data_IF_321408264059
#
_entry.id   IF_321408264059
#
_cell.length_a   1.000
_cell.length_b   1.000
_cell.length_c   1.000
_cell.angle_alpha   90.00
_cell.angle_beta   90.00
_cell.angle_gamma   90.00
#
_symmetry.space_group_name_H-M   'P 1'
#
loop_
_entity.id
_entity.type
_entity.pdbx_description
1 polymer ?
#
# COMPACT_ATOMS: atom_id res chain seq x y z
N UNK A 1 24.18 -8.81 -7.77
CA UNK A 1 23.48 -9.26 -6.15
C UNK A 1 21.97 -9.16 -6.67
N UNK A 2 21.28 -10.38 -6.27
CA UNK A 2 20.68 -11.04 -7.26
C UNK A 2 19.03 -11.24 -6.15
N UNK A 3 17.97 -11.19 -6.94
CA UNK A 3 16.68 -11.48 -6.08
C UNK A 3 16.57 -12.97 -6.67
N UNK A 4 15.54 -13.35 -6.00
CA UNK A 4 14.80 -14.85 -5.76
C UNK A 4 13.82 -15.23 -6.84
N UNK A 5 14.04 -15.46 -8.01
CA UNK A 5 12.63 -15.98 -8.66
C UNK A 5 12.18 -17.18 -8.81
N UNK A 6 10.92 -18.00 -7.89
CA UNK A 6 10.42 -19.00 -8.05
C UNK A 6 10.42 -19.96 -9.61
N UNK A 7 10.87 -21.08 -10.03
CA UNK A 7 11.17 -21.58 -11.19
C UNK A 7 9.67 -21.86 -12.26
N UNK A 8 8.98 -21.77 -10.87
CA UNK A 8 6.95 -21.12 -12.36
C UNK A 8 6.94 -19.69 -11.98
N UNK A 9 7.64 -18.43 -11.86
CA UNK A 9 7.59 -17.09 -12.14
C UNK A 9 7.82 -16.99 -13.33
N UNK A 10 7.44 -16.23 -14.08
CA UNK A 10 7.31 -15.65 -15.39
C UNK A 10 8.46 -14.43 -15.16
N UNK A 11 9.50 -14.30 -15.97
CA UNK A 11 10.00 -12.49 -15.60
C UNK A 11 10.41 -12.66 -17.23
N UNK A 12 9.44 -11.48 -17.72
CA UNK A 12 9.98 -10.87 -19.28
C UNK A 12 10.76 -9.69 -18.69
N UNK A 13 11.98 -9.89 -20.09
CA UNK A 13 12.68 -8.50 -20.39
C UNK A 13 12.95 -7.56 -21.63
N UNK A 14 13.38 -6.13 -21.09
CA UNK A 14 14.35 -6.06 -20.02
C UNK A 14 13.09 -5.16 -18.28
N UNK A 15 13.59 -5.89 -17.70
CA UNK A 15 12.87 -5.19 -16.65
C UNK A 15 14.06 -5.17 -15.63
N UNK A 16 13.62 -4.29 -14.50
CA UNK A 16 14.99 -4.32 -13.53
C UNK A 16 14.02 -5.08 -11.52
N UNK A 17 14.95 -5.52 -11.38
CA UNK A 17 14.66 -5.93 -9.96
C UNK A 17 15.78 -6.13 -8.85
N UNK A 18 15.37 -5.20 -7.69
CA UNK A 18 16.41 -5.04 -6.85
C UNK A 18 16.67 -6.31 -5.72
N UNK A 19 17.57 -6.01 -5.04
CA UNK A 19 18.24 -7.00 -4.33
C UNK A 19 17.50 -7.07 -3.34
N UNK A 20 17.43 -8.79 -3.07
CA UNK A 20 16.85 -9.37 -1.87
C UNK A 20 15.49 -9.37 -2.06
N UNK A 21 14.61 -8.98 -3.44
CA UNK A 21 13.59 -9.30 -3.80
C UNK A 21 12.99 -10.91 -4.19
N UNK A 22 11.92 -10.84 -3.68
CA UNK A 22 11.22 -12.53 -3.12
C UNK A 22 9.88 -12.30 -4.27
N UNK A 23 10.33 -13.06 -5.72
CA UNK A 23 9.05 -14.04 -6.33
C UNK A 23 8.78 -14.75 -6.28
N UNK A 24 7.33 -15.22 -5.84
CA UNK A 24 7.03 -16.61 -5.51
C UNK A 24 6.03 -17.52 -6.81
N UNK A 25 5.60 -18.13 -6.68
CA UNK A 25 4.68 -19.04 -7.51
C UNK A 25 4.05 -18.37 -8.63
N UNK A 26 4.18 -18.92 -9.78
CA UNK A 26 2.98 -18.14 -10.80
C UNK A 26 2.79 -16.38 -11.11
N UNK A 27 4.07 -15.76 -10.35
CA UNK A 27 3.83 -14.65 -10.81
C UNK A 27 4.37 -14.32 -11.81
N UNK A 28 3.39 -13.18 -12.20
CA UNK A 28 4.02 -12.68 -13.83
C UNK A 28 4.57 -11.37 -13.66
N UNK A 29 5.86 -10.62 -13.92
CA UNK A 29 6.53 -9.46 -14.10
C UNK A 29 7.15 -9.44 -15.90
N UNK A 30 6.10 -8.38 -16.28
CA UNK A 30 5.74 -7.98 -17.78
C UNK A 30 7.38 -7.09 -17.54
N UNK A 31 7.80 -6.97 -18.91
CA UNK A 31 9.11 -6.13 -19.32
C UNK A 31 8.61 -4.61 -19.55
N UNK A 32 9.62 -3.88 -18.87
CA UNK A 32 9.61 -2.52 -18.60
C UNK A 32 9.30 -2.04 -17.29
N UNK A 33 8.80 -3.38 -16.16
CA UNK A 33 8.58 -2.91 -15.10
C UNK A 33 10.10 -2.92 -13.93
N UNK A 34 10.04 -2.03 -13.33
CA UNK A 34 11.06 -1.53 -11.81
C UNK A 34 10.39 -2.40 -10.31
N UNK A 35 11.30 -3.04 -10.32
CA UNK A 35 10.84 -3.05 -8.77
C UNK A 35 12.02 -2.96 -7.97
N UNK A 36 11.95 -2.17 -6.84
CA UNK A 36 12.85 -1.94 -5.86
C UNK A 36 12.93 -3.36 -5.15
N UNK A 37 14.21 -3.02 -3.94
CA UNK A 37 14.62 -4.18 -3.24
C UNK A 37 13.87 -4.39 -2.04
N UNK A 38 14.43 -5.73 -1.65
CA UNK A 38 13.62 -6.38 -0.49
C UNK A 38 12.38 -6.96 -0.10
N UNK A 39 11.31 -6.57 -1.89
CA UNK A 39 9.80 -6.83 -2.08
C UNK A 39 9.73 -8.38 -1.84
N UNK A 40 8.60 -8.48 -1.79
CA UNK A 40 8.24 -10.23 -1.71
C UNK A 40 6.71 -9.79 -2.31
N UNK A 41 6.74 -10.72 -3.69
CA UNK A 41 5.96 -10.89 -4.48
C UNK A 41 4.73 -11.82 -3.97
N UNK A 42 3.69 -12.18 -3.73
CA UNK A 42 3.20 -13.89 -3.36
C UNK A 42 3.09 -14.69 -5.02
N UNK A 43 2.03 -15.73 -3.94
CA UNK A 43 1.84 -16.28 -5.64
C UNK A 43 0.42 -15.96 -6.14
N UNK A 44 0.86 -15.69 -7.59
CA UNK A 44 -0.20 -15.45 -8.55
C UNK A 44 -0.18 -14.04 -8.89
N UNK A 45 0.68 -13.48 -8.49
CA UNK A 45 0.45 -11.80 -8.92
C UNK A 45 0.97 -11.51 -10.32
N UNK A 46 1.05 -10.04 -10.28
CA UNK A 46 1.00 -9.96 -11.61
C UNK A 46 1.36 -7.77 -11.58
N UNK A 47 2.74 -7.72 -12.31
CA UNK A 47 3.18 -6.49 -12.08
C UNK A 47 3.37 -6.04 -13.78
N UNK A 48 2.64 -5.13 -14.43
CA UNK A 48 2.24 -4.84 -15.90
C UNK A 48 3.74 -3.67 -15.86
N UNK A 49 3.20 -3.73 -17.62
CA UNK A 49 4.57 -2.37 -18.30
C UNK A 49 4.48 -1.10 -17.52
N UNK A 50 5.65 -0.65 -17.75
CA UNK A 50 6.00 0.50 -17.11
C UNK A 50 5.99 0.83 -15.06
N UNK A 51 5.40 0.28 -14.71
CA UNK A 51 5.24 -0.16 -13.36
C UNK A 51 6.71 -0.14 -12.16
N UNK A 52 5.89 0.84 -11.66
CA UNK A 52 7.31 1.10 -10.63
C UNK A 52 6.82 0.77 -9.39
N UNK A 53 7.53 0.04 -8.66
CA UNK A 53 7.60 -0.50 -7.28
C UNK A 53 9.04 -0.20 -6.51
N UNK A 54 8.64 0.68 -5.15
CA UNK A 54 9.66 0.71 -4.18
C UNK A 54 10.50 0.28 -3.47
N UNK A 55 10.93 0.20 -2.52
CA UNK A 55 11.85 -0.77 -1.59
C UNK A 55 11.09 -1.47 -0.68
N UNK A 56 11.02 -2.48 -0.19
CA UNK A 56 10.21 -3.31 0.90
C UNK A 56 8.63 -3.44 0.69
N UNK A 57 8.30 -3.65 -0.64
CA UNK A 57 6.95 -3.64 -0.73
C UNK A 57 6.14 -5.26 -0.70
N UNK A 58 5.34 -5.39 0.18
CA UNK A 58 4.74 -6.55 0.61
C UNK A 58 3.97 -6.73 -0.47
N UNK A 59 3.53 -7.28 -1.42
CA UNK A 59 2.27 -7.99 -2.52
C UNK A 59 1.88 -8.98 -1.82
N UNK A 60 0.72 -9.33 -1.68
CA UNK A 60 -0.31 -10.79 -1.44
C UNK A 60 -0.52 -10.99 -2.26
N UNK A 61 -0.70 -12.08 -1.90
CA UNK A 61 -1.43 -13.70 -3.35
C UNK A 61 -2.51 -12.73 -4.04
N UNK A 62 -2.49 -13.01 -5.65
CA UNK A 62 -4.09 -12.89 -6.28
C UNK A 62 -3.75 -11.48 -6.21
N UNK A 63 -2.51 -10.56 -6.50
CA UNK A 63 -2.97 -9.05 -6.90
C UNK A 63 -2.35 -9.08 -8.24
N UNK A 64 -2.80 -7.93 -8.89
CA UNK A 64 -2.54 -7.32 -10.27
C UNK A 64 -2.27 -5.85 -10.22
N UNK A 65 -0.71 -5.56 -10.67
CA UNK A 65 -0.63 -4.02 -10.30
C UNK A 65 -0.35 -3.52 -11.87
N UNK A 66 -1.64 -3.03 -12.22
CA UNK A 66 -1.58 -2.37 -13.65
C UNK A 66 -0.60 -1.03 -14.22
N UNK A 67 -0.67 -1.36 -15.31
CA UNK A 67 0.17 -0.37 -15.86
C UNK A 67 -0.64 1.24 -15.09
N UNK A 68 -0.15 2.41 -15.28
CA UNK A 68 -0.46 3.65 -14.60
C UNK A 68 -0.17 3.38 -13.10
N UNK A 69 0.15 2.89 -12.47
CA UNK A 69 0.22 2.31 -11.33
C UNK A 69 1.64 2.51 -10.84
N UNK A 70 2.00 3.36 -9.76
CA UNK A 70 3.19 3.83 -9.00
C UNK A 70 3.06 3.46 -7.39
N UNK A 71 3.93 2.55 -6.76
CA UNK A 71 3.65 1.99 -5.48
C UNK A 71 5.17 2.47 -5.11
N UNK A 72 5.36 2.96 -4.25
CA UNK A 72 6.44 3.78 -3.15
C UNK A 72 6.83 2.55 -2.58
N UNK A 73 7.51 3.30 -1.78
CA UNK A 73 8.55 2.55 -0.57
C UNK A 73 7.34 1.59 0.98
N UNK A 74 7.88 0.98 1.83
CA UNK A 74 6.88 -0.15 2.83
C UNK A 74 5.56 -0.22 2.29
N UNK A 75 4.84 0.05 1.30
CA UNK A 75 3.43 -0.36 0.77
C UNK A 75 3.08 -1.78 1.10
N UNK A 76 2.18 -2.28 1.77
CA UNK A 76 1.84 -3.42 2.11
C UNK A 76 0.11 -3.52 1.04
N UNK A 77 0.41 -4.37 -0.17
CA UNK A 77 -0.87 -4.73 -0.47
C UNK A 77 -1.60 -6.24 -0.48
N UNK A 78 -3.06 -6.15 0.15
CA UNK A 78 -3.06 -7.54 0.94
C UNK A 78 -3.87 -8.10 -0.09
N UNK A 79 -4.10 -9.84 0.39
CA UNK A 79 -4.47 -11.15 -0.62
C UNK A 79 -5.86 -10.35 -1.49
N UNK A 80 -5.88 -10.64 -2.68
CA UNK A 80 -6.99 -10.19 -3.24
C UNK A 80 -7.69 -8.81 -3.91
N UNK A 81 -6.18 -8.23 -2.99
CA UNK A 81 -7.28 -6.85 -3.57
C UNK A 81 -6.67 -6.42 -4.95
N UNK A 82 -7.72 -5.38 -5.79
CA UNK A 82 -8.04 -4.68 -6.85
C UNK A 82 -7.94 -3.59 -7.06
N UNK A 83 -6.44 -3.44 -7.92
CA UNK A 83 -6.14 -2.35 -8.52
C UNK A 83 -6.89 -2.03 -9.88
N UNK A 84 -8.08 -0.84 -10.75
CA UNK A 84 -8.23 -0.95 -12.15
C UNK A 84 -6.80 0.30 -12.47
N UNK A 85 -6.93 0.68 -14.29
CA UNK A 85 -6.24 1.67 -14.95
C UNK A 85 -7.30 2.42 -15.62
N UNK A 86 -8.54 2.15 -15.68
CA UNK A 86 -9.21 2.74 -16.63
C UNK A 86 -10.99 2.86 -16.13
N UNK A 87 -11.36 3.56 -15.82
CA UNK A 87 -12.69 4.27 -15.21
C UNK A 87 -13.94 3.57 -15.97
N UNK A 88 -13.90 3.75 -17.63
CA UNK A 88 -15.16 3.17 -18.12
C UNK A 88 -15.06 2.33 -19.26
N UNK A 89 -14.27 0.95 -18.99
CA UNK A 89 -13.77 -0.45 -19.61
C UNK A 89 -14.99 0.13 -20.69
N UNK A 90 -15.30 -0.92 -21.81
CA UNK A 90 -15.74 -1.52 -22.55
C UNK A 90 -15.26 -2.46 -23.92
N UNK A 91 -15.50 -3.34 -23.75
CA UNK A 91 -14.81 -4.41 -24.93
C UNK A 91 -14.40 -4.29 -26.32
N UNK A 92 -15.77 -3.24 -26.83
CA UNK A 92 -15.41 -2.89 -27.90
C UNK A 92 -14.78 -1.36 -28.22
N UNK A 93 -14.16 -0.90 -27.11
CA UNK A 93 -13.89 0.61 -27.41
C UNK A 93 -12.32 0.70 -26.66
N UNK A 94 -11.51 0.68 -27.90
CA UNK A 94 -9.96 0.85 -27.69
C UNK A 94 -9.48 1.71 -26.32
N UNK A 95 -8.96 1.69 -25.43
CA UNK A 95 -8.58 2.83 -24.30
C UNK A 95 -7.05 2.12 -24.09
N UNK A 96 -6.30 1.61 -24.64
CA UNK A 96 -5.21 1.44 -23.69
C UNK A 96 -4.05 3.10 -23.45
N UNK A 97 -4.77 3.89 -24.49
CA UNK A 97 -3.62 5.27 -24.25
C UNK A 97 -4.33 6.23 -23.12
N UNK A 98 -5.53 5.88 -22.67
CA UNK A 98 -6.35 6.24 -21.77
C UNK A 98 -6.30 5.90 -20.21
N UNK A 99 -5.15 4.85 -19.75
CA UNK A 99 -4.60 4.63 -18.61
C UNK A 99 -4.68 5.61 -17.60
N UNK A 100 -5.36 5.77 -16.47
CA UNK A 100 -5.39 6.66 -15.21
C UNK A 100 -4.33 6.39 -14.22
N UNK A 101 -3.58 7.76 -13.91
CA UNK A 101 -2.33 7.00 -12.97
C UNK A 101 -3.31 6.77 -11.85
N UNK A 102 -2.23 6.17 -11.05
CA UNK A 102 -3.14 5.56 -9.30
C UNK A 102 -1.32 5.80 -8.93
N UNK A 103 -1.34 6.46 -7.46
CA UNK A 103 -0.17 7.08 -6.78
C UNK A 103 -0.23 6.05 -5.36
N UNK A 104 0.11 4.88 -4.80
CA UNK A 104 0.29 4.19 -3.43
C UNK A 104 1.12 4.90 -2.77
N UNK A 105 1.36 6.12 -1.80
CA UNK A 105 2.65 6.14 -1.07
C UNK A 105 2.82 5.47 -0.19
N UNK A 106 4.16 6.29 0.54
CA UNK A 106 4.88 5.47 1.28
C UNK A 106 4.26 4.88 2.84
N UNK A 107 4.53 3.55 2.75
CA UNK A 107 3.48 3.20 4.05
C UNK A 107 2.08 2.66 3.84
N UNK A 108 1.58 2.87 2.77
CA UNK A 108 0.20 3.08 3.10
C UNK A 108 -0.19 1.25 2.77
N UNK A 109 -1.27 0.81 3.31
CA UNK A 109 -2.26 -0.56 3.60
C UNK A 109 -3.30 -0.45 2.31
N UNK A 110 -3.50 -1.22 1.62
CA UNK A 110 -4.47 -2.14 0.90
C UNK A 110 -4.80 -2.83 1.63
N UNK A 111 -5.74 -3.36 2.57
CA UNK A 111 -6.35 -4.33 2.97
C UNK A 111 -6.97 -5.38 1.64
N UNK A 112 -7.45 -6.73 2.67
CA UNK A 112 -7.85 -8.11 1.68
C UNK A 112 -9.02 -7.80 0.72
N UNK A 113 -9.18 -7.85 -0.15
CA UNK A 113 -10.09 -7.52 -1.20
C UNK A 113 -11.01 -5.99 -1.11
N UNK A 114 -9.81 -5.32 -1.13
CA UNK A 114 -10.13 -4.20 -1.60
C UNK A 114 -10.06 -3.35 -2.81
N UNK A 115 -11.10 -2.80 -3.15
CA UNK A 115 -10.70 -2.20 -4.66
C UNK A 115 -10.14 -0.79 -4.07
N UNK A 116 -9.49 -0.63 -4.98
CA UNK A 116 -8.66 0.91 -5.49
C UNK A 116 -8.98 1.35 -7.30
N UNK A 117 -10.55 2.29 -7.29
CA UNK A 117 -10.58 2.48 -8.48
C UNK A 117 -9.32 3.66 -9.10
N UNK A 118 -9.05 3.40 -9.91
CA UNK A 118 -7.86 4.60 -11.06
C UNK A 118 -8.14 5.86 -10.63
N UNK A 119 -6.80 6.36 -11.08
CA UNK A 119 -6.94 8.24 -10.84
C UNK A 119 -6.71 8.85 -9.66
N UNK A 120 -6.34 8.11 -8.52
CA UNK A 120 -6.26 8.42 -7.33
C UNK A 120 -5.18 8.21 -6.74
N UNK A 121 -4.52 9.01 -5.80
CA UNK A 121 -3.73 8.81 -4.71
C UNK A 121 -3.98 8.11 -3.10
N UNK A 122 -3.03 6.98 -2.79
CA UNK A 122 -3.47 6.83 -1.61
C UNK A 122 -2.58 7.42 -1.15
N UNK A 123 -2.46 8.60 0.25
CA UNK A 123 -1.65 8.93 1.12
C UNK A 123 -1.22 7.96 1.68
N UNK A 124 0.37 8.89 2.25
CA UNK A 124 1.32 7.77 3.13
C UNK A 124 0.79 7.46 4.40
N UNK A 125 0.84 6.58 4.57
CA UNK A 125 0.25 5.34 5.96
C UNK A 125 -1.28 5.44 6.14
N UNK A 126 -1.60 5.60 4.86
CA UNK A 126 -3.20 5.48 5.09
C UNK A 126 -3.47 4.01 5.22
N UNK A 127 -4.74 3.31 5.99
CA UNK A 127 -5.12 2.29 5.79
C UNK A 127 -6.23 1.89 4.89
N UNK A 128 -6.51 1.44 4.11
CA UNK A 128 -7.66 0.44 3.69
C UNK A 128 -8.08 -0.17 4.14
N UNK A 129 -9.26 -0.20 4.18
CA UNK A 129 -9.79 -1.22 4.99
C UNK A 129 -10.31 -2.94 4.26
N UNK A 130 -10.40 -3.85 4.31
CA UNK A 130 -10.53 -5.05 4.26
C UNK A 130 -12.26 -5.00 3.30
N UNK A 131 -12.08 -5.35 1.82
CA UNK A 131 -13.32 -4.80 1.38
C UNK A 131 -13.86 -3.27 0.83
N UNK A 132 -13.36 -2.77 1.25
CA UNK A 132 -13.68 -1.01 1.02
C UNK A 132 -13.21 -0.78 -0.84
N UNK A 133 -14.13 -0.07 -1.02
CA UNK A 133 -14.20 0.55 -2.41
C UNK A 133 -13.46 2.01 -2.37
N UNK A 134 -12.64 2.49 -2.80
CA UNK A 134 -11.73 3.58 -2.91
C UNK A 134 -11.76 4.18 -4.30
N UNK A 135 -12.72 5.25 -4.27
CA UNK A 135 -12.98 5.74 -5.68
C UNK A 135 -12.70 7.89 -5.80
N UNK A 136 -11.53 7.85 -4.41
CA UNK A 136 -11.43 9.42 -4.47
C UNK A 136 -9.74 9.43 -3.60
N UNK A 137 -9.27 10.60 -4.06
CA UNK A 137 -8.06 10.36 -3.22
C UNK A 137 -8.33 10.13 -1.37
N UNK A 138 -7.31 9.84 -1.07
CA UNK A 138 -7.48 9.41 0.22
C UNK A 138 -6.08 10.19 1.42
N UNK A 139 -6.58 11.11 2.21
CA UNK A 139 -5.34 11.81 2.85
C UNK A 139 -4.42 10.79 3.83
N UNK A 140 -3.10 11.36 4.18
CA UNK A 140 -2.36 10.56 4.62
C UNK A 140 -2.72 10.43 5.72
N UNK A 141 -2.48 9.25 6.64
CA UNK A 141 -2.53 8.68 7.47
C UNK A 141 -4.29 8.18 8.09
N UNK A 142 -5.31 8.31 6.66
CA UNK A 142 -6.44 7.66 7.03
C UNK A 142 -6.82 6.54 6.90
N UNK A 143 -7.73 5.88 8.23
CA UNK A 143 -8.44 4.84 8.24
C UNK A 143 -9.74 4.92 6.99
N UNK A 144 -9.46 4.38 5.93
CA UNK A 144 -11.05 4.10 5.21
C UNK A 144 -11.54 2.87 5.10
N UNK A 145 -13.00 3.17 5.11
CA UNK A 145 -13.85 1.63 5.66
C UNK A 145 -14.85 2.32 4.67
N UNK A 146 -15.68 0.74 3.93
CA UNK A 146 -16.90 0.59 3.34
C UNK A 146 -16.91 0.80 1.94
N UNK A 147 -18.06 0.70 1.57
CA UNK A 147 -18.24 0.84 0.06
C UNK A 147 -19.86 1.86 -0.45
N UNK A 148 -18.93 3.10 -1.15
CA UNK A 148 -17.47 3.46 -1.17
C UNK A 148 -17.05 3.78 0.38
N UNK A 149 -15.48 3.87 0.00
CA UNK A 149 -14.91 3.94 1.74
C UNK A 149 -15.22 5.30 1.70
N UNK A 150 -15.06 5.72 3.11
CA UNK A 150 -15.32 6.58 3.91
C UNK A 150 -14.32 6.81 4.71
N UNK A 151 -13.46 8.34 5.32
CA UNK A 151 -12.61 8.24 6.68
C UNK A 151 -13.09 8.02 7.61
N UNK A 152 -13.01 6.92 8.51
CA UNK A 152 -13.35 6.61 10.07
C UNK A 152 -12.63 6.93 10.94
N UNK A 153 -11.57 7.79 10.89
CA UNK A 153 -10.58 7.94 11.72
C UNK A 153 -9.41 8.26 11.54
N UNK A 154 -7.98 8.45 12.02
CA UNK A 154 -6.75 7.72 11.72
C UNK A 154 -6.14 6.44 12.25
N UNK A 155 -4.76 6.12 11.43
CA UNK A 155 -3.76 4.95 11.60
C UNK A 155 -2.36 5.68 11.98
N UNK A 156 -1.85 5.09 12.84
CA UNK A 156 -0.46 5.36 13.44
C UNK A 156 0.56 4.54 12.47
N UNK A 157 1.72 4.99 12.39
CA UNK A 157 2.55 4.07 11.63
C UNK A 157 2.74 2.56 11.65
N UNK A 158 2.01 2.04 13.03
CA UNK A 158 2.50 0.96 13.88
C UNK A 158 1.04 0.33 13.02
N UNK A 159 0.17 0.92 12.49
CA UNK A 159 -0.93 -0.10 12.28
C UNK A 159 -2.33 0.21 13.08
N UNK A 160 -1.99 0.71 13.92
CA UNK A 160 -2.94 1.02 15.27
C UNK A 160 -3.78 2.10 14.65
N UNK A 161 -5.38 2.14 15.16
CA UNK A 161 -6.13 3.05 15.10
C UNK A 161 -5.89 4.16 16.25
N UNK A 162 -5.47 5.16 15.95
CA UNK A 162 -6.15 6.49 16.96
C UNK A 162 -7.23 7.01 17.32
N UNK A 163 -7.38 6.63 18.91
CA UNK A 163 -8.39 6.73 19.48
C UNK A 163 -8.42 8.34 19.40
N UNK A 164 -8.95 8.93 20.48
CA UNK A 164 -9.69 10.24 21.13
C UNK A 164 -7.89 10.91 21.25
N UNK A 165 -7.75 12.10 20.48
CA UNK A 165 -7.21 13.25 20.58
C UNK A 165 -7.22 13.74 22.37
N UNK A 166 -5.59 13.81 22.71
CA UNK A 166 -5.87 14.78 24.06
C UNK A 166 -4.80 15.91 23.56
N UNK A 167 -5.26 17.04 23.66
CA UNK A 167 -5.04 18.34 23.52
C UNK A 167 -4.38 18.55 21.77
N UNK A 168 -5.57 17.54 21.42
CA UNK A 168 -5.43 17.58 19.71
C UNK A 168 -4.18 16.68 18.98
N UNK A 169 -3.39 16.15 20.06
CA UNK A 169 -2.41 15.33 19.65
C UNK A 169 -3.08 14.07 20.18
N UNK A 170 -3.10 12.88 19.09
CA UNK A 170 -3.21 11.31 19.12
C UNK A 170 -1.03 10.74 19.27
N UNK A 171 -1.76 9.69 20.29
CA UNK A 171 -1.00 8.30 20.45
C UNK A 171 -1.07 7.37 20.32
N UNK A 172 -0.14 6.92 19.39
CA UNK A 172 0.01 5.47 19.41
C UNK A 172 0.14 4.58 20.26
N UNK A 173 -0.53 3.30 20.70
CA UNK A 173 -0.44 2.77 21.84
C UNK A 173 0.49 1.57 22.08
N UNK A 174 1.42 1.60 20.46
CA UNK A 174 2.22 0.36 20.69
C UNK A 174 3.59 1.47 20.64
N UNK A 175 4.09 2.15 19.70
CA UNK A 175 5.23 3.28 19.59
C UNK A 175 5.45 3.80 20.71
N UNK A 176 4.21 4.75 21.23
CA UNK A 176 3.89 6.07 21.79
C UNK A 176 4.20 7.39 20.93
N UNK A 177 4.59 7.40 19.55
CA UNK A 177 4.58 7.89 18.92
C UNK A 177 2.98 9.36 18.30
N UNK A 178 3.60 10.13 18.31
CA UNK A 178 2.89 11.24 18.59
C UNK A 178 2.12 11.90 17.23
N UNK A 179 0.88 11.97 17.10
CA UNK A 179 0.44 12.56 15.92
C UNK A 179 -0.68 14.27 15.94
N UNK A 180 -0.50 15.08 14.88
CA UNK A 180 -1.12 16.19 15.31
C UNK A 180 -1.51 16.40 13.99
N UNK A 181 -3.20 17.08 13.78
CA UNK A 181 -4.26 17.05 12.32
C UNK A 181 -3.23 18.50 12.02
N UNK A 182 -3.13 18.96 10.57
CA UNK A 182 -2.57 19.93 9.84
C UNK A 182 -3.80 21.05 9.65
N UNK A 183 -3.52 21.99 9.05
CA UNK A 183 -4.41 23.27 8.54
C UNK A 183 -5.23 22.53 7.34
N UNK A 184 -4.39 21.25 6.82
CA UNK A 184 -5.14 20.84 5.18
C UNK A 184 -5.86 19.80 5.85
N UNK A 185 -5.95 19.17 6.56
CA UNK A 185 -6.84 18.11 7.52
C UNK A 185 -6.12 16.87 7.22
N UNK A 186 -4.89 16.54 7.25
CA UNK A 186 -3.67 15.39 7.00
C UNK A 186 -3.10 15.40 8.50
N UNK A 187 -2.71 14.20 9.03
CA UNK A 187 -2.47 13.71 10.20
C UNK A 187 -0.95 14.03 9.55
N UNK A 188 -0.12 14.08 10.46
CA UNK A 188 1.29 14.55 10.42
C UNK A 188 1.91 13.55 11.97
N UNK A 189 3.02 12.96 11.95
CA UNK A 189 3.91 11.97 12.79
C UNK A 189 4.86 13.45 13.54
N UNK A 190 4.78 13.58 14.69
CA UNK A 190 5.89 14.44 15.76
C UNK A 190 7.11 13.95 15.97
N UNK A 191 6.87 13.07 16.30
CA UNK A 191 8.53 11.91 16.11
C UNK A 191 9.36 11.41 15.70
N UNK A 192 8.71 11.26 14.69
CA UNK A 192 9.52 10.69 12.84
C UNK A 192 9.30 11.06 11.74
N UNK A 193 10.14 11.45 11.34
CA UNK A 193 9.99 12.02 9.78
C UNK A 193 9.21 10.80 8.98
N UNK A 194 8.94 11.29 8.25
CA UNK A 194 7.80 10.40 7.44
C UNK A 194 8.50 9.62 6.29
N UNK A 195 9.75 10.07 5.70
CA UNK A 195 10.80 9.43 4.96
C UNK A 195 11.67 8.51 5.67
N UNK A 196 11.79 9.03 7.15
CA UNK A 196 12.92 7.95 7.62
C UNK A 196 12.27 6.61 8.08
N UNK A 197 12.76 5.37 8.00
CA UNK A 197 12.81 4.24 8.28
C UNK A 197 12.41 3.90 9.85
N UNK A 198 11.70 2.71 10.31
CA UNK A 198 11.30 2.71 11.89
C UNK A 198 12.48 2.18 12.32
N UNK A 199 12.84 2.91 13.93
CA UNK A 199 14.11 2.40 14.52
C UNK A 199 13.71 1.55 14.80
N UNK A 200 14.68 0.15 14.74
CA UNK A 200 15.37 -1.07 14.48
C UNK A 200 14.13 -1.69 15.82
N UNK A 201 14.20 -1.52 16.77
CA UNK A 201 13.56 -1.66 18.31
C UNK A 201 11.73 -1.66 18.16
N UNK A 202 11.39 -1.07 17.22
CA UNK A 202 9.95 -0.36 16.77
C UNK A 202 9.75 -0.94 15.50
N UNK A 203 10.41 -1.70 14.67
CA UNK A 203 10.31 -2.41 13.76
C UNK A 203 9.87 -4.07 13.87
N UNK A 204 9.55 -4.60 15.30
CA UNK A 204 9.15 -5.93 15.61
C UNK A 204 8.10 -5.51 16.37
N UNK A 205 6.60 -5.94 16.01
CA UNK A 205 5.53 -6.46 16.87
C UNK A 205 5.76 -7.00 18.57
N UNK A 206 5.95 -6.40 19.31
CA UNK A 206 5.86 -6.99 20.15
C UNK A 206 4.66 -7.92 21.11
N UNK A 207 3.12 -7.25 20.63
CA UNK A 207 1.90 -7.98 21.27
C UNK A 207 1.31 -7.91 20.14
N UNK A 208 -0.01 -9.19 20.33
CA UNK A 208 -0.88 -8.99 19.54
C UNK A 208 -1.84 -7.99 19.11
N UNK A 209 -2.52 -7.43 18.63
CA UNK A 209 -3.41 -6.14 18.12
C UNK A 209 -4.27 -6.49 19.37
N UNK A 210 -5.00 -7.21 19.66
CA UNK A 210 -5.96 -7.72 20.67
C UNK A 210 -5.44 -6.80 21.57
N UNK A 211 -4.44 -6.64 22.57
CA UNK A 211 -4.00 -6.23 23.94
C UNK A 211 -4.35 -4.83 23.97
N UNK A 212 -4.07 -4.01 22.23
CA UNK A 212 -3.78 -2.58 22.15
C UNK A 212 -5.22 -2.29 21.77
N UNK A 213 -6.71 -2.75 21.76
CA UNK A 213 -8.13 -2.82 21.76
C UNK A 213 -8.46 -2.23 22.83
N UNK A 214 -9.00 -1.54 23.20
CA UNK A 214 -9.77 -1.06 24.35
C UNK A 214 -10.81 -2.02 23.87
N UNK A 215 -11.37 -2.78 24.81
CA UNK A 215 -12.62 -3.61 25.03
C UNK A 215 -14.12 -2.34 24.87
N UNK A 216 -14.36 -2.14 23.98
CA UNK A 216 -15.84 -1.18 23.89
C UNK A 216 -16.69 -1.89 24.86
#
# INVERSE_FOLDING_TARGET
>A
MSYFAHPTAVIDQPCEIGEGTRIWHFAHVLAGARIGRRCIFGQNTMVADGVVVGDNVKVQNNVAIYAGTVVEDDVFLGPSCVLTNVSNPRSQVVRHSLYEKTVIRRGATVGANATIVCGVTLGRYCFISAGAVVTGDVPDYALMMGVPARQKGWMSRHGHVLGNAKDGVWTCPESGFRYRETEAGTLRCLDLDEESPLPAELAVGGKPYGEFKKRS
#
